data_IF_167145765526
#
_entry.id   IF_167145765526
#
_cell.length_a   1.000
_cell.length_b   1.000
_cell.length_c   1.000
_cell.angle_alpha   90.00
_cell.angle_beta   90.00
_cell.angle_gamma   90.00
#
_symmetry.space_group_name_H-M   'P 1'
#
loop_
_entity.id
_entity.type
_entity.pdbx_description
1 polymer ?
#
# COMPACT_ATOMS: atom_id res chain seq x y z
N UNK A 1 -15.90 -21.77 -9.63
CA UNK A 1 -14.44 -21.89 -8.53
C UNK A 1 -14.39 -20.67 -8.31
N UNK A 2 -13.25 -19.69 -7.07
CA UNK A 2 -12.56 -19.10 -7.19
C UNK A 2 -11.07 -19.00 -7.85
N UNK A 3 -10.91 -18.30 -8.14
CA UNK A 3 -9.68 -18.07 -8.50
C UNK A 3 -8.33 -17.47 -7.09
N UNK A 4 -7.60 -18.27 -6.64
CA UNK A 4 -6.77 -17.76 -5.70
C UNK A 4 -5.73 -17.06 -6.93
N UNK A 5 -5.49 -15.83 -6.02
CA UNK A 5 -4.64 -14.72 -6.85
C UNK A 5 -3.46 -14.09 -5.66
N UNK A 6 -2.33 -13.70 -5.70
CA UNK A 6 -1.79 -13.58 -4.79
C UNK A 6 -0.81 -12.45 -5.77
N UNK A 7 -0.20 -11.51 -4.88
CA UNK A 7 0.57 -9.82 -5.67
C UNK A 7 1.21 -10.01 -4.77
N UNK A 8 2.71 -9.33 -5.08
CA UNK A 8 3.58 -8.97 -4.09
C UNK A 8 4.85 -8.01 -5.17
N UNK A 9 4.27 -6.52 -4.68
CA UNK A 9 5.30 -5.60 -5.32
C UNK A 9 5.96 -4.92 -4.29
N UNK A 10 7.11 -4.68 -5.30
CA UNK A 10 8.22 -4.22 -3.96
C UNK A 10 9.10 -2.70 -4.34
N UNK A 11 9.66 -1.66 -3.87
CA UNK A 11 9.81 -1.04 -4.33
C UNK A 11 11.12 -0.48 -3.44
N UNK A 12 12.79 -0.43 -4.49
CA UNK A 12 13.85 -0.22 -3.65
C UNK A 12 14.72 0.79 -3.89
N UNK A 13 14.14 1.92 -4.82
CA UNK A 13 14.86 3.01 -5.15
C UNK A 13 14.24 4.11 -4.04
N UNK A 14 14.93 4.90 -3.53
CA UNK A 14 14.48 5.79 -2.62
C UNK A 14 13.95 7.35 -3.53
N UNK A 15 12.82 7.26 -3.25
CA UNK A 15 11.35 8.69 -3.93
C UNK A 15 10.85 9.26 -2.57
N UNK A 16 11.52 10.57 -3.02
CA UNK A 16 10.36 11.52 -1.96
C UNK A 16 9.16 11.22 -2.10
N UNK A 17 8.23 11.87 -1.80
CA UNK A 17 6.66 12.24 -1.59
C UNK A 17 6.09 13.29 -1.24
N UNK A 18 5.17 13.52 -1.41
CA UNK A 18 5.14 14.93 -0.57
C UNK A 18 3.83 14.58 0.54
N UNK A 19 3.67 15.06 1.31
CA UNK A 19 2.12 15.02 2.45
C UNK A 19 1.37 15.01 1.10
N UNK A 20 0.25 14.00 1.94
CA UNK A 20 -0.73 13.79 1.00
C UNK A 20 -0.70 13.02 -0.16
N UNK A 21 0.51 12.54 -0.70
CA UNK A 21 1.29 11.91 -1.84
C UNK A 21 1.02 10.45 -1.95
N UNK A 22 0.84 9.64 -2.91
CA UNK A 22 0.70 8.39 -3.26
C UNK A 22 2.19 7.41 -2.94
N UNK A 23 2.41 6.53 -1.94
CA UNK A 23 3.50 5.82 -1.79
C UNK A 23 3.85 4.93 -3.27
N UNK A 24 4.41 5.55 -4.01
CA UNK A 24 4.55 4.50 -4.89
C UNK A 24 5.25 2.67 -4.57
N UNK A 25 4.55 1.97 -5.55
CA UNK A 25 4.78 0.49 -4.92
C UNK A 25 5.61 -0.10 -6.04
N UNK A 26 6.14 0.56 -6.68
CA UNK A 26 7.50 0.14 -7.59
C UNK A 26 7.44 -0.83 -8.52
N UNK A 27 7.69 -2.23 -8.76
CA UNK A 27 7.86 -3.31 -9.49
C UNK A 27 6.93 -3.98 -9.54
N UNK A 28 6.22 -4.74 -9.97
CA UNK A 28 5.83 -6.17 -10.08
C UNK A 28 7.04 -7.28 -9.55
N UNK A 29 6.85 -8.05 -8.31
CA UNK A 29 7.61 -8.81 -8.26
C UNK A 29 7.48 -10.41 -8.47
N UNK A 30 6.15 -10.68 -8.65
CA UNK A 30 5.56 -11.93 -8.60
C UNK A 30 4.33 -11.70 -8.69
N UNK A 31 3.25 -12.63 -9.08
CA UNK A 31 1.61 -12.34 -9.43
C UNK A 31 1.51 -13.60 -10.16
N UNK A 32 0.29 -14.33 -9.42
CA UNK A 32 -0.37 -15.27 -10.27
C UNK A 32 -1.92 -15.00 -9.56
N UNK A 33 -2.65 -15.74 -10.86
CA UNK A 33 -4.08 -15.88 -10.38
C UNK A 33 -4.57 -14.45 -10.97
N UNK A 34 -6.18 -14.40 -11.11
CA UNK A 34 -6.65 -13.87 -12.55
C UNK A 34 -7.24 -12.24 -11.71
N UNK A 35 -7.73 -12.19 -10.34
CA UNK A 35 -7.89 -11.49 -9.48
C UNK A 35 -7.45 -9.80 -8.82
N UNK A 36 -6.03 -10.08 -9.03
CA UNK A 36 -4.77 -9.23 -8.55
C UNK A 36 -3.95 -8.70 -10.26
N UNK A 37 -4.30 -7.52 -10.12
CA UNK A 37 -3.11 -6.44 -11.38
C UNK A 37 -2.29 -5.00 -9.92
N UNK A 38 -1.20 -5.20 -10.91
CA UNK A 38 -0.90 -3.92 -10.27
C UNK A 38 -0.86 -2.94 -11.55
N UNK A 39 -1.37 -1.89 -11.15
CA UNK A 39 -1.78 -0.58 -12.56
C UNK A 39 -0.80 0.56 -11.77
N UNK A 40 0.38 1.05 -12.38
CA UNK A 40 1.02 1.88 -11.74
C UNK A 40 1.27 2.15 -10.23
N UNK A 41 0.65 3.07 -9.64
CA UNK A 41 1.10 3.07 -7.83
C UNK A 41 -0.30 2.84 -7.29
N UNK A 42 -0.97 1.67 -8.14
CA UNK A 42 -2.21 0.94 -7.15
C UNK A 42 -2.26 -0.54 -7.78
N UNK A 43 -2.86 -1.14 -6.72
CA UNK A 43 -3.68 -2.57 -7.20
C UNK A 43 -4.83 -2.76 -7.36
N UNK A 44 -5.14 -3.10 -8.45
CA UNK A 44 -6.47 -3.66 -8.67
C UNK A 44 -6.89 -5.17 -8.27
N UNK A 45 -8.02 -4.44 -7.73
CA UNK A 45 -8.86 -5.89 -7.22
C UNK A 45 -10.16 -5.76 -8.13
N UNK A 46 -10.07 -7.28 -8.57
CA UNK A 46 -11.62 -7.50 -9.14
C UNK A 46 -12.17 -8.83 -8.96
N UNK A 47 -12.02 -9.97 -8.76
CA UNK A 47 -12.97 -10.81 -7.89
C UNK A 47 -13.38 -10.41 -6.88
N UNK A 48 -14.82 -11.01 -6.28
CA UNK A 48 -15.82 -11.09 -5.04
C UNK A 48 -15.07 -11.73 -4.22
N UNK A 49 -14.78 -11.46 -2.66
CA UNK A 49 -14.10 -12.04 -2.10
C UNK A 49 -13.53 -11.42 -1.07
N UNK A 50 -12.42 -12.03 -0.15
CA UNK A 50 -11.49 -11.02 1.05
C UNK A 50 -10.30 -11.12 0.45
N UNK A 51 -9.51 -9.93 0.53
CA UNK A 51 -8.30 -10.00 0.33
C UNK A 51 -7.43 -9.80 1.35
N UNK A 52 -6.33 -10.25 1.88
CA UNK A 52 -5.48 -10.49 2.85
C UNK A 52 -4.03 -9.25 2.50
N UNK A 53 -4.37 -7.87 3.06
CA UNK A 53 -3.15 -7.05 2.35
C UNK A 53 -2.71 -6.82 3.72
N UNK A 54 -0.69 -6.85 3.40
CA UNK A 54 0.30 -6.68 4.15
C UNK A 54 1.06 -5.84 3.70
N UNK A 55 1.32 -4.22 4.37
CA UNK A 55 2.29 -3.21 3.69
C UNK A 55 2.96 -3.14 4.73
N UNK A 56 4.67 -2.86 4.33
CA UNK A 56 5.57 -2.09 5.20
C UNK A 56 6.44 -1.33 4.28
N UNK A 57 6.43 0.06 4.60
CA UNK A 57 7.23 0.78 4.09
C UNK A 57 8.02 1.45 5.06
N UNK A 58 9.90 1.87 4.18
CA UNK A 58 10.74 2.27 5.13
C UNK A 58 10.72 3.87 4.87
N UNK A 59 10.58 4.85 5.51
CA UNK A 59 10.49 5.99 5.24
C UNK A 59 11.47 7.06 5.91
N UNK A 60 12.12 8.07 5.66
CA UNK A 60 12.69 8.80 6.35
C UNK A 60 12.26 9.97 5.85
N UNK A 61 11.81 10.93 7.41
CA UNK A 61 10.77 12.42 7.11
C UNK A 61 12.32 13.54 6.55
N UNK A 62 11.41 14.25 5.74
CA UNK A 62 12.23 15.60 5.34
C UNK A 62 12.51 16.14 6.52
N UNK A 63 11.74 16.45 7.15
CA UNK A 63 11.60 17.37 8.92
C UNK A 63 11.39 16.52 9.88
N UNK A 64 11.83 16.71 11.16
CA UNK A 64 11.31 16.06 12.28
C UNK A 64 9.59 16.21 12.18
N UNK A 65 9.04 14.80 12.83
CA UNK A 65 7.65 14.74 12.58
C UNK A 65 7.29 13.46 12.79
N UNK A 66 5.84 13.62 12.57
CA UNK A 66 5.17 12.27 12.54
C UNK A 66 4.63 11.90 11.05
N UNK A 67 5.04 10.71 10.63
CA UNK A 67 4.84 10.28 9.20
C UNK A 67 3.49 8.81 9.47
N UNK A 68 2.70 9.31 8.62
CA UNK A 68 1.95 8.34 8.41
C UNK A 68 1.37 7.17 7.40
N UNK A 69 1.42 6.57 6.80
CA UNK A 69 0.97 5.63 5.87
C UNK A 69 -0.42 4.83 5.84
N UNK A 70 -1.16 5.08 5.12
CA UNK A 70 -2.66 4.20 5.01
C UNK A 70 -2.69 3.56 3.80
N UNK A 71 -3.55 2.66 4.02
CA UNK A 71 -4.08 2.09 2.92
C UNK A 71 -5.60 2.88 2.25
N UNK A 72 -5.72 2.90 1.17
CA UNK A 72 -7.45 3.63 0.70
C UNK A 72 -7.69 2.41 -0.40
N UNK A 73 -8.77 2.30 -0.30
CA UNK A 73 -9.62 1.11 -1.02
C UNK A 73 -10.29 2.41 -1.81
N UNK A 74 -10.44 2.30 -3.55
CA UNK A 74 -11.31 3.54 -4.30
C UNK A 74 -11.21 5.38 -3.56
N UNK A 75 -10.10 5.56 -3.00
CA UNK A 75 -10.14 6.65 -2.63
C UNK A 75 -10.97 7.08 -1.44
N UNK A 76 -10.92 5.69 -0.23
CA UNK A 76 -11.63 5.94 0.77
C UNK A 76 -10.86 4.88 1.87
N UNK A 77 -9.98 6.06 2.96
CA UNK A 77 -9.20 5.10 4.48
C UNK A 77 -10.32 3.80 4.58
N UNK A 78 -8.94 3.04 4.26
CA UNK A 78 -9.59 1.40 5.45
C UNK A 78 -9.31 1.71 6.81
N UNK A 79 -10.61 1.13 7.13
CA UNK A 79 -10.49 1.65 8.91
C UNK A 79 -8.93 0.17 9.44
N UNK A 80 -8.54 0.94 10.06
CA UNK A 80 -7.04 0.40 11.28
C UNK A 80 -5.80 0.00 10.10
N UNK A 81 -5.93 0.30 9.00
CA UNK A 81 -4.80 -0.40 7.83
C UNK A 81 -4.12 1.01 7.24
N UNK A 82 -3.51 1.84 8.70
CA UNK A 82 -2.97 2.68 8.98
C UNK A 82 -1.55 2.28 10.27
N UNK A 83 -0.67 2.98 9.58
CA UNK A 83 0.59 2.77 10.99
C UNK A 83 1.09 4.72 10.89
N UNK A 84 1.53 4.89 12.02
CA UNK A 84 2.32 6.30 12.22
C UNK A 84 3.87 5.62 12.82
N UNK A 85 4.60 7.06 12.72
CA UNK A 85 5.75 6.97 13.68
C UNK A 85 6.51 8.50 13.49
N UNK A 86 6.81 8.99 14.82
CA UNK A 86 7.27 10.13 14.52
C UNK A 86 9.13 9.64 14.39
N UNK A 87 9.60 10.97 13.94
CA UNK A 87 10.73 10.20 13.34
C UNK A 87 11.94 11.77 13.31
N UNK A 88 12.99 12.09 13.27
CA UNK A 88 13.53 12.73 13.04
C UNK A 88 14.01 12.97 11.46
N UNK A 89 14.97 13.98 11.56
CA UNK A 89 14.84 14.50 9.73
C UNK A 89 16.22 13.67 9.60
N UNK A 90 15.69 12.92 8.21
CA UNK A 90 16.50 11.76 7.44
C UNK A 90 17.26 10.66 8.14
N UNK A 91 16.10 10.31 9.43
CA UNK A 91 16.22 9.23 10.06
C UNK A 91 15.04 8.35 9.67
N UNK A 92 15.28 6.77 9.15
CA UNK A 92 14.12 5.71 8.47
C UNK A 92 13.43 5.35 9.94
N UNK A 93 12.38 5.37 9.86
CA UNK A 93 10.95 4.75 10.28
C UNK A 93 10.53 3.40 9.51
N UNK A 94 9.31 2.55 10.18
CA UNK A 94 8.69 1.39 9.76
C UNK A 94 8.27 1.66 9.88
N UNK A 95 7.02 1.90 8.86
CA UNK A 95 5.60 1.78 9.31
C UNK A 95 5.17 0.45 8.35
N UNK A 96 4.37 -0.38 9.17
CA UNK A 96 3.61 -2.01 8.54
C UNK A 96 2.20 -1.81 9.40
N UNK A 97 1.53 -2.48 8.62
CA UNK A 97 0.03 -2.38 9.51
C UNK A 97 -0.38 -3.78 8.22
N UNK A 98 -1.34 -4.74 8.98
CA UNK A 98 -2.01 -5.51 7.97
C UNK A 98 -3.48 -4.73 7.79
N UNK A 99 -3.73 -5.24 6.60
CA UNK A 99 -5.42 -5.11 6.23
C UNK A 99 -6.24 -6.49 5.76
N UNK A 100 -8.02 -6.57 5.90
CA UNK A 100 -8.62 -7.44 5.45
C UNK A 100 -9.12 -6.12 4.43
N UNK A 101 -8.87 -6.34 3.25
CA UNK A 101 -10.34 -6.00 2.57
C UNK A 101 -11.53 -6.63 1.59
N UNK A 102 -12.83 -6.34 1.22
CA UNK A 102 -13.80 -6.70 0.48
C UNK A 102 -14.14 -6.66 -0.59
N UNK A 103 -14.10 -7.45 -1.77
CA UNK A 103 -14.04 -6.69 -3.17
C UNK A 103 -16.29 -7.60 -2.98
N UNK A 104 -16.94 -6.80 -3.27
CA UNK A 104 -18.41 -7.37 -3.51
C UNK A 104 -18.56 -7.67 -4.61
N UNK A 105 -19.31 -8.43 -4.69
CA UNK A 105 -19.95 -9.02 -6.21
C UNK A 105 -20.55 -8.32 -7.04
N UNK A 106 -19.83 -8.25 -8.23
CA UNK A 106 -20.69 -7.45 -9.75
C UNK A 106 -20.14 -6.29 -9.49
N UNK A 107 -19.12 -5.70 -8.74
CA UNK A 107 -18.72 -4.62 -8.99
C UNK A 107 -17.64 -4.42 -10.17
N UNK A 108 -16.84 -3.90 -10.98
CA UNK A 108 -16.09 -3.05 -11.58
C UNK A 108 -14.81 -3.46 -11.36
N UNK A 109 -14.30 -3.66 -9.92
CA UNK A 109 -13.07 -3.99 -9.78
C UNK A 109 -12.80 -2.42 -8.40
N UNK A 110 -11.83 -2.43 -7.61
CA UNK A 110 -11.17 -1.35 -7.04
C UNK A 110 -10.21 -1.43 -6.63
N UNK A 111 -9.26 -0.04 -6.88
CA UNK A 111 -7.96 0.49 -6.62
C UNK A 111 -7.45 0.68 -5.09
N UNK A 112 -6.41 -0.04 -4.79
CA UNK A 112 -5.65 -0.14 -3.57
C UNK A 112 -4.45 0.62 -3.86
N UNK A 113 -4.45 1.68 -2.75
CA UNK A 113 -3.33 2.80 -2.77
C UNK A 113 -2.84 3.06 -1.53
N UNK A 114 -1.41 3.31 -1.10
CA UNK A 114 -1.15 3.28 0.21
C UNK A 114 -0.76 5.44 -0.33
N UNK A 115 -0.64 6.14 1.18
CA UNK A 115 -1.08 7.27 1.30
C UNK A 115 -0.15 7.65 1.77
N UNK A 116 0.62 8.62 2.08
CA UNK A 116 1.58 9.20 3.04
C UNK A 116 1.42 10.33 3.52
N UNK A 117 0.90 10.82 4.87
CA UNK A 117 0.21 12.05 5.26
C UNK A 117 1.02 12.58 6.46
N UNK A 118 0.50 13.71 7.27
CA UNK A 118 1.66 13.98 8.27
C UNK A 118 2.91 14.83 7.66
N UNK A 119 3.51 14.40 7.38
CA UNK A 119 5.17 14.93 6.49
C UNK A 119 5.25 14.47 5.19
N UNK A 120 6.01 15.37 4.74
CA UNK A 120 6.87 14.51 3.81
C UNK A 120 7.99 13.88 4.08
N UNK A 121 8.14 13.12 3.36
CA UNK A 121 9.77 11.69 3.68
C UNK A 121 9.81 11.18 2.31
N UNK A 122 11.09 11.08 2.17
CA UNK A 122 11.79 9.89 1.21
C UNK A 122 11.03 8.23 1.67
N UNK A 123 10.58 8.04 0.87
CA UNK A 123 10.20 6.18 0.71
C UNK A 123 11.15 5.59 0.28
N UNK A 124 12.06 5.15 0.66
CA UNK A 124 13.41 4.17 0.80
C UNK A 124 13.07 3.26 0.40
N UNK A 125 12.21 2.22 1.30
CA UNK A 125 11.78 0.75 0.50
C UNK A 125 10.27 0.50 0.64
N UNK A 126 9.21 0.19 0.03
CA UNK A 126 8.17 -0.84 0.16
C UNK A 126 8.35 -2.34 -0.23
N UNK A 127 7.33 -2.70 0.49
CA UNK A 127 6.59 -4.29 -0.02
C UNK A 127 5.38 -4.13 0.27
N UNK A 128 4.98 -4.72 -0.56
CA UNK A 128 3.31 -5.01 -0.66
C UNK A 128 2.80 -5.94 -0.74
N UNK A 129 2.14 -7.05 0.01
CA UNK A 129 1.28 -8.06 -0.76
C UNK A 129 0.15 -8.03 -0.50
N UNK A 130 -0.68 -8.47 -1.54
CA UNK A 130 -2.20 -8.86 -1.86
C UNK A 130 -2.41 -10.06 -2.12
N UNK A 131 -3.10 -10.75 -1.44
CA UNK A 131 -3.93 -12.04 -1.79
C UNK A 131 -5.11 -12.46 -1.10
N UNK A 132 -5.83 -12.99 -2.03
CA UNK A 132 -7.45 -13.78 -1.79
C UNK A 132 -7.52 -14.45 -0.96
N UNK A 133 -7.87 -14.88 0.53
CA UNK A 133 -7.95 -15.77 1.05
C UNK A 133 -9.67 -16.27 0.50
#
# INVERSE_FOLDING_TARGET
>A
MSCKSALYAAMQTPTAVAVDGVIPLGSLIRRYGCDVALNGNAVNITGAGYYDVDASVTVAPTAAGTVTATLYKDGVAVPGATASAAGAAGAPVVLAFPALVRQVCCAAGSALTLVLTGAAATVNTVALRVQRI
#
